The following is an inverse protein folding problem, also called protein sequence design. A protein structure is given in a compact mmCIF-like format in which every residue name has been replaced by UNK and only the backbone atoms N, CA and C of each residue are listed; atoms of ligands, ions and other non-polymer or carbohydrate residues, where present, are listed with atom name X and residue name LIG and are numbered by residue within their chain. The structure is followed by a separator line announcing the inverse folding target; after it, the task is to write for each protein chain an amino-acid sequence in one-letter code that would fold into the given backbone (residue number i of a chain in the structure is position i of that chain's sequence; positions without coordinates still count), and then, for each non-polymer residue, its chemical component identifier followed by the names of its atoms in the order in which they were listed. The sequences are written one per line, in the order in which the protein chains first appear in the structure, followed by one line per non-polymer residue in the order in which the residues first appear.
data_IF_245335263449
#
_entry.id   IF_245335263449
#
_cell.length_a   1.000
_cell.length_b   1.000
_cell.length_c   1.000
_cell.angle_alpha   90.00
_cell.angle_beta   90.00
_cell.angle_gamma   90.00
#
_symmetry.space_group_name_H-M   'P 1'
#
loop_
_entity.id
_entity.type
_entity.pdbx_description
1 polymer ?
#
# COMPACT_ATOMS: atom_id res chain seq x y z
N UNK A 1 12.56 0.64 -7.24
CA UNK A 1 11.99 2.19 -6.60
C UNK A 1 13.08 1.90 -5.43
N UNK A 2 13.66 2.91 -5.25
CA UNK A 2 14.71 3.17 -4.14
C UNK A 2 13.71 3.09 -2.41
N UNK A 3 14.63 2.48 -1.36
CA UNK A 3 14.04 2.77 0.22
C UNK A 3 15.33 2.62 0.96
N UNK A 4 15.43 3.67 1.67
CA UNK A 4 16.48 3.38 2.37
C UNK A 4 17.95 3.37 2.44
N UNK A 5 18.01 3.53 0.73
CA UNK A 5 19.26 3.65 -0.50
C UNK A 5 19.72 2.16 -0.97
N UNK A 6 18.30 0.93 -0.82
CA UNK A 6 18.05 -0.07 -0.75
C UNK A 6 17.18 0.35 -2.42
N UNK A 7 17.50 -0.59 -3.58
CA UNK A 7 17.09 -0.46 -4.85
C UNK A 7 16.08 -2.30 -4.42
N UNK A 8 14.97 -1.80 -4.43
CA UNK A 8 13.85 -2.71 -4.43
C UNK A 8 13.30 -3.14 -6.15
N UNK A 9 13.44 -4.34 -6.59
CA UNK A 9 13.40 -4.21 -7.78
C UNK A 9 12.79 -5.79 -7.77
N UNK A 10 12.13 -6.35 -8.93
CA UNK A 10 11.38 -7.76 -8.88
C UNK A 10 11.95 -8.51 -8.30
N UNK A 11 13.74 -8.93 -8.61
CA UNK A 11 14.34 -9.73 -8.09
C UNK A 11 14.49 -10.06 -6.35
N UNK A 12 15.00 -9.06 -6.28
CA UNK A 12 14.69 -8.69 -4.47
C UNK A 12 13.18 -9.05 -4.06
N UNK A 13 12.14 -8.46 -3.99
CA UNK A 13 10.98 -8.80 -4.33
C UNK A 13 10.72 -10.31 -4.46
N UNK A 14 10.79 -11.23 -5.02
CA UNK A 14 10.88 -12.34 -5.78
C UNK A 14 11.58 -13.67 -4.57
N UNK A 15 12.81 -12.77 -4.11
CA UNK A 15 13.31 -14.20 -3.21
C UNK A 15 13.16 -13.47 -1.63
N UNK A 16 12.34 -12.27 -1.62
CA UNK A 16 11.85 -12.53 -0.21
C UNK A 16 10.42 -12.74 0.05
N UNK A 17 9.55 -12.77 -1.06
CA UNK A 17 8.25 -13.09 -0.90
C UNK A 17 7.82 -14.92 -0.54
N UNK A 18 9.07 -15.49 -1.82
CA UNK A 18 9.57 -16.85 -1.54
C UNK A 18 9.50 -17.56 -0.07
N UNK A 19 9.92 -16.69 1.19
CA UNK A 19 10.05 -16.76 2.30
C UNK A 19 8.91 -16.94 3.46
N UNK A 20 7.55 -16.25 2.60
CA UNK A 20 6.54 -16.23 3.29
C UNK A 20 5.94 -17.45 3.75
N UNK A 21 5.54 -17.55 4.87
CA UNK A 21 4.83 -19.30 5.39
C UNK A 21 3.72 -19.21 4.88
N UNK A 22 3.07 -20.52 4.93
CA UNK A 22 1.82 -20.26 3.93
C UNK A 22 1.30 -20.03 2.81
N UNK A 23 2.05 -19.98 1.88
CA UNK A 23 2.06 -19.84 0.86
C UNK A 23 3.24 -20.82 -0.45
N UNK A 24 2.36 -21.47 -1.07
CA UNK A 24 2.87 -22.26 -2.39
C UNK A 24 2.92 -21.48 -3.43
N UNK A 25 4.48 -21.03 -3.31
CA UNK A 25 4.69 -20.57 -4.70
C UNK A 25 4.97 -21.16 -5.76
N UNK A 26 3.71 -21.95 -6.02
CA UNK A 26 4.48 -22.55 -7.60
C UNK A 26 5.09 -21.83 -8.65
N UNK A 27 6.21 -22.33 -9.25
CA UNK A 27 6.55 -21.90 -10.09
C UNK A 27 6.03 -20.45 -11.01
N UNK A 28 5.18 -20.58 -11.59
CA UNK A 28 3.99 -19.94 -12.18
C UNK A 28 3.44 -18.39 -10.92
N UNK A 29 2.98 -18.79 -9.77
CA UNK A 29 2.48 -17.74 -8.98
C UNK A 29 2.91 -16.44 -8.93
N UNK A 30 4.10 -16.51 -8.44
CA UNK A 30 4.89 -15.26 -7.81
C UNK A 30 5.68 -14.91 -9.51
N UNK A 31 5.77 -15.07 -10.02
CA UNK A 31 5.63 -13.89 -11.80
C UNK A 31 4.54 -13.52 -11.90
N UNK A 32 3.33 -14.37 -12.68
CA UNK A 32 2.36 -13.80 -12.28
C UNK A 32 1.97 -12.43 -11.25
N UNK A 33 1.88 -12.68 -10.10
CA UNK A 33 1.87 -11.93 -9.02
C UNK A 33 2.67 -10.47 -9.34
N UNK A 34 3.87 -10.43 -9.79
CA UNK A 34 4.56 -9.82 -10.08
C UNK A 34 4.75 -9.60 -11.64
N UNK A 35 3.84 -9.85 -12.35
CA UNK A 35 3.43 -9.55 -13.87
C UNK A 35 2.38 -8.25 -13.63
N UNK A 36 3.14 -7.44 -14.30
CA UNK A 36 2.13 -6.01 -14.76
C UNK A 36 1.80 -5.99 -16.04
N UNK A 37 1.76 -6.70 -16.75
CA UNK A 37 0.65 -6.53 -17.94
C UNK A 37 -0.30 -6.44 -17.96
N UNK A 38 -1.70 -6.63 -17.12
CA UNK A 38 -2.37 -5.48 -16.52
C UNK A 38 -2.11 -4.90 -15.61
N UNK A 39 -2.27 -3.52 -15.77
CA UNK A 39 -1.92 -2.46 -15.22
C UNK A 39 -3.40 -1.93 -14.35
N UNK A 40 -4.72 -2.61 -14.58
CA UNK A 40 -6.33 -2.48 -14.29
C UNK A 40 -6.39 -3.61 -13.23
N UNK A 41 -5.34 -4.78 -13.13
CA UNK A 41 -5.75 -5.91 -12.09
C UNK A 41 -5.57 -5.64 -10.86
N UNK A 42 -6.55 -4.50 -10.11
CA UNK A 42 -6.50 -4.14 -8.72
C UNK A 42 -6.60 -5.25 -7.45
N UNK A 43 -7.02 -6.51 -7.59
CA UNK A 43 -7.38 -7.91 -7.06
C UNK A 43 -5.64 -8.11 -6.88
N UNK A 44 -4.98 -8.22 -7.69
CA UNK A 44 -3.65 -8.57 -8.28
C UNK A 44 -2.76 -7.96 -7.06
N UNK A 45 -2.68 -6.41 -7.30
CA UNK A 45 -2.10 -5.25 -6.42
C UNK A 45 -2.34 -5.25 -5.59
N UNK A 46 -3.52 -5.26 -5.15
CA UNK A 46 -4.11 -5.19 -3.86
C UNK A 46 -3.10 -6.86 -2.95
N UNK A 47 -3.29 -7.71 -3.57
CA UNK A 47 -2.77 -8.98 -2.49
C UNK A 47 -0.82 -9.03 -2.99
N UNK A 48 -0.75 -8.49 -3.84
CA UNK A 48 1.11 -8.19 -3.99
C UNK A 48 1.43 -7.28 -2.78
N UNK A 49 0.50 -6.27 -2.52
CA UNK A 49 0.79 -5.09 -1.20
C UNK A 49 0.76 -5.74 -0.25
N UNK A 50 -0.26 -6.67 0.15
CA UNK A 50 -0.60 -7.54 1.18
C UNK A 50 0.69 -8.60 1.42
N UNK A 51 0.58 -9.19 0.27
CA UNK A 51 2.50 -10.02 0.49
C UNK A 51 3.56 -9.36 1.30
N UNK A 52 3.83 -8.18 0.19
CA UNK A 52 4.84 -6.88 1.02
C UNK A 52 4.82 -6.75 2.39
N UNK A 53 3.65 -6.57 2.72
CA UNK A 53 2.88 -5.98 4.22
C UNK A 53 3.55 -7.25 5.47
N UNK A 54 3.24 -8.56 4.75
CA UNK A 54 3.30 -9.24 5.75
C UNK A 54 4.59 -9.96 5.68
N UNK A 55 5.84 -9.48 4.86
CA UNK A 55 7.35 -9.77 5.00
C UNK A 55 7.54 -9.37 6.42
N UNK A 56 7.16 -8.08 7.04
CA UNK A 56 7.43 -7.61 8.18
C UNK A 56 7.49 -8.57 9.50
N UNK A 57 6.40 -9.67 9.17
CA UNK A 57 6.45 -10.84 10.08
C UNK A 57 7.31 -12.41 9.64
N UNK A 58 8.76 -12.03 9.04
CA UNK A 58 9.17 -12.93 9.05
C UNK A 58 10.58 -12.50 10.43
N UNK A 59 11.12 -13.99 10.49
CA UNK A 59 12.30 -14.09 11.47
C UNK A 59 13.59 -13.50 10.97
N UNK A 60 14.25 -12.15 12.11
CA UNK A 60 15.13 -11.81 11.85
C UNK A 60 16.59 -12.28 12.03
N UNK A 61 15.92 -13.33 12.94
CA UNK A 61 17.23 -14.26 14.13
C UNK A 61 18.28 -14.48 12.74
N UNK A 62 18.35 -15.03 12.06
CA UNK A 62 19.34 -15.25 11.03
C UNK A 62 19.56 -14.62 9.58
N UNK A 63 19.40 -13.22 9.72
CA UNK A 63 19.96 -12.54 8.72
C UNK A 63 20.99 -11.75 8.44
N UNK A 64 21.83 -11.75 7.96
CA UNK A 64 22.97 -11.06 7.27
C UNK A 64 23.04 -9.77 7.73
N UNK A 65 24.18 -8.92 8.04
CA UNK A 65 24.05 -7.26 7.64
C UNK A 65 23.15 -6.90 6.28
N UNK A 66 23.78 -7.47 5.20
CA UNK A 66 23.09 -6.88 3.59
C UNK A 66 21.65 -7.51 3.77
N UNK A 67 21.37 -8.61 4.42
CA UNK A 67 19.66 -9.16 4.30
C UNK A 67 19.42 -8.39 5.19
N UNK A 68 19.84 -8.23 6.44
CA UNK A 68 19.13 -6.95 7.16
C UNK A 68 18.74 -5.47 6.58
N UNK A 69 19.74 -5.18 6.18
CA UNK A 69 19.66 -3.69 5.83
C UNK A 69 18.14 -4.28 4.14
N UNK A 70 18.27 -5.39 3.86
CA UNK A 70 17.40 -5.13 2.77
C UNK A 70 15.94 -5.56 3.33
N UNK A 71 16.02 -6.25 4.38
CA UNK A 71 14.86 -6.58 5.13
C UNK A 71 13.74 -5.30 5.97
N UNK A 72 15.05 -4.22 6.62
CA UNK A 72 14.00 -3.50 6.62
C UNK A 72 13.70 -2.34 5.65
N UNK A 73 14.26 -2.28 4.84
CA UNK A 73 13.67 -1.48 3.49
C UNK A 73 12.74 -2.10 3.27
N UNK A 74 12.30 -3.43 2.84
CA UNK A 74 10.90 -4.01 2.63
C UNK A 74 9.68 -3.70 4.14
N UNK A 75 10.82 -3.94 4.99
CA UNK A 75 9.32 -3.61 6.19
C UNK A 75 8.90 -2.17 6.30
N UNK A 76 9.77 -1.58 5.80
CA UNK A 76 9.68 -0.03 6.24
C UNK A 76 8.27 0.46 4.55
N UNK A 77 8.64 0.09 3.89
CA UNK A 77 7.83 -0.29 2.51
C UNK A 77 6.83 -0.65 3.25
N UNK A 78 6.46 -2.25 3.54
CA UNK A 78 5.72 -2.71 3.95
C UNK A 78 4.28 -1.90 5.23
N UNK A 79 5.47 -1.37 5.77
CA UNK A 79 4.50 -0.21 6.53
C UNK A 79 3.55 1.02 6.35
N UNK A 80 4.28 1.10 5.47
CA UNK A 80 3.70 2.03 4.44
C UNK A 80 2.38 1.76 3.47
N UNK A 81 2.58 0.36 3.11
CA UNK A 81 1.36 -0.18 2.21
C UNK A 81 0.75 -0.42 3.35
N UNK A 82 0.67 -0.68 4.74
CA UNK A 82 -0.24 -0.95 5.16
C UNK A 82 -1.03 -0.10 6.21
N UNK A 83 -0.38 1.03 6.34
CA UNK A 83 -0.97 2.80 6.46
C UNK A 83 -2.02 2.92 5.35
N UNK A 84 -1.40 2.58 4.32
CA UNK A 84 -2.53 2.99 3.34
C UNK A 84 -3.41 2.15 2.94
N UNK A 85 -3.63 0.49 2.88
CA UNK A 85 -4.78 0.01 2.89
C UNK A 85 -5.67 -0.39 3.80
N UNK A 86 -5.53 -0.63 4.54
CA UNK A 86 -6.00 -0.70 6.38
C UNK A 86 -7.16 0.12 6.41
N UNK A 87 -7.59 1.50 6.02
CA UNK A 87 -7.91 1.81 6.15
C UNK A 87 -9.22 1.96 5.07
N UNK A 88 -8.89 1.45 4.09
CA UNK A 88 -9.94 0.93 3.29
C UNK A 88 -10.78 -1.05 3.28
N UNK A 89 -9.57 -1.68 3.90
CA UNK A 89 -9.89 -2.84 3.79
C UNK A 89 -10.67 -3.58 4.97
N UNK A 90 -10.10 -2.79 6.38
CA UNK A 90 -10.57 -3.39 7.49
C UNK A 90 -11.47 -2.59 7.89
N UNK A 91 -13.05 -3.60 7.77
CA UNK A 91 -14.09 -2.99 8.86
C UNK A 91 -14.07 -2.38 10.26
N UNK A 92 -12.98 -2.58 10.97
CA UNK A 92 -12.81 -2.74 12.56
C UNK A 92 -12.11 -1.49 12.77
N UNK A 93 -11.24 -0.57 11.73
CA UNK A 93 -11.33 0.37 11.86
C UNK A 93 -12.48 1.65 12.24
N UNK A 94 -12.29 2.24 12.80
CA UNK A 94 -12.60 3.61 13.34
C UNK A 94 -12.84 4.68 12.26
N UNK A 95 -13.33 5.48 12.09
CA UNK A 95 -13.13 6.44 11.13
C UNK A 95 -11.70 7.31 11.57
N UNK A 96 -11.56 7.63 12.91
CA UNK A 96 -10.49 8.28 13.15
C UNK A 96 -8.90 7.06 13.09
N UNK A 97 -9.16 6.05 13.48
CA UNK A 97 -8.36 5.33 13.23
C UNK A 97 -7.90 5.33 11.88
N UNK A 98 -8.74 5.34 10.95
CA UNK A 98 -8.65 5.48 9.16
C UNK A 98 -7.76 6.52 8.61
N UNK A 99 -8.34 7.73 8.87
CA UNK A 99 -7.53 8.94 9.17
C UNK A 99 -5.91 8.74 9.94
N UNK A 100 -6.11 8.36 10.87
CA UNK A 100 -4.64 8.02 11.56
C UNK A 100 -4.12 7.64 10.94
N UNK A 101 -3.98 6.78 10.28
CA UNK A 101 -3.75 5.44 9.32
C UNK A 101 -3.14 6.41 7.86
N UNK A 102 -4.19 6.68 7.44
CA UNK A 102 -3.89 7.42 6.04
C UNK A 102 -2.98 8.71 6.45
N UNK A 103 -3.16 9.43 7.57
CA UNK A 103 -1.97 10.58 7.74
C UNK A 103 -0.65 10.02 7.70
N UNK A 104 -0.13 8.70 8.74
CA UNK A 104 0.89 7.59 8.89
C UNK A 104 1.60 7.52 7.44
N UNK A 105 0.31 6.99 6.48
CA UNK A 105 1.03 6.54 5.34
C UNK A 105 1.76 7.90 4.85
N UNK A 106 0.77 8.96 4.45
CA UNK A 106 1.54 10.03 3.62
C UNK A 106 3.11 10.89 4.34
N UNK A 107 2.89 10.61 5.94
CA UNK A 107 4.10 11.39 6.08
C UNK A 107 5.31 10.02 5.65
N UNK A 108 4.90 8.71 6.34
CA UNK A 108 6.26 7.84 5.50
C UNK A 108 6.57 8.10 4.21
N UNK A 109 5.10 8.06 2.96
CA UNK A 109 5.83 8.61 1.57
C UNK A 109 6.76 9.49 1.69
N UNK A 110 6.39 10.85 2.17
CA UNK A 110 6.91 11.96 2.16
C UNK A 110 8.62 11.96 2.91
N UNK A 111 8.43 11.32 3.83
CA UNK A 111 9.75 11.22 4.30
C UNK A 111 10.91 10.22 2.92
N UNK A 112 10.30 9.77 2.52
CA UNK A 112 11.34 8.52 1.60
C UNK A 112 11.59 9.74 0.42
N UNK A 113 9.98 10.35 -0.19
CA UNK A 113 10.47 11.14 -1.46
C UNK A 113 11.15 12.28 -1.16
N UNK A 114 11.36 12.88 0.03
CA UNK A 114 12.58 13.79 0.43
C UNK A 114 13.81 13.08 -0.23
N UNK A 115 13.78 12.05 0.59
CA UNK A 115 15.54 11.41 0.87
C UNK A 115 15.23 10.49 -1.02
N UNK A 116 14.59 10.31 -1.66
CA UNK A 116 14.64 9.38 -2.44
C UNK A 116 14.50 10.26 -3.94
N UNK A 117 13.72 11.14 -3.86
CA UNK A 117 12.60 11.62 -5.40
C UNK A 117 12.04 10.64 -5.70
N UNK A 118 12.60 10.91 -7.35
CA UNK A 118 11.63 10.17 -8.02
C UNK A 118 12.16 8.68 -8.46
N UNK A 119 13.38 8.84 -7.69
CA UNK A 119 13.70 7.11 -7.41
C UNK A 119 12.84 5.99 -6.35
N UNK A 120 12.22 6.98 -5.63
CA UNK A 120 11.07 6.39 -4.31
C UNK A 120 9.86 5.95 -5.77
N UNK A 121 9.37 7.48 -5.81
CA UNK A 121 8.12 6.99 -6.77
C UNK A 121 8.07 7.95 -8.09
N UNK A 122 7.08 8.10 -8.58
CA UNK A 122 6.97 9.36 -9.79
C UNK A 122 6.36 10.21 -8.98
N UNK A 123 6.66 11.71 -9.35
CA UNK A 123 5.95 12.70 -9.25
C UNK A 123 4.47 12.57 -9.45
N UNK A 124 3.95 12.57 -10.58
CA UNK A 124 2.67 11.94 -10.75
C UNK A 124 2.01 10.36 -9.57
N UNK A 125 2.87 9.59 -8.99
CA UNK A 125 1.99 8.76 -8.24
C UNK A 125 2.26 9.07 -6.79
N UNK A 126 3.52 9.96 -6.40
CA UNK A 126 2.83 11.07 -5.19
C UNK A 126 2.04 11.83 -5.15
N UNK A 127 1.92 12.92 -6.33
CA UNK A 127 0.73 13.44 -6.51
C UNK A 127 -0.77 13.33 -6.25
N UNK A 128 -1.03 11.61 -6.65
CA UNK A 128 -2.05 11.12 -6.54
C UNK A 128 -2.17 10.56 -5.57
N UNK A 129 -1.36 9.78 -4.79
CA UNK A 129 -1.27 9.72 -3.57
C UNK A 129 -1.76 10.60 -2.31
N UNK A 130 -0.96 11.87 -2.42
CA UNK A 130 -1.13 13.14 -1.64
C UNK A 130 -2.68 13.43 -1.82
N UNK A 131 -3.22 13.56 -2.88
CA UNK A 131 -4.72 13.88 -3.12
C UNK A 131 -5.47 13.08 -2.38
N UNK A 132 -5.30 11.51 -2.85
CA UNK A 132 -6.49 10.50 -2.20
C UNK A 132 -6.25 10.75 -0.50
N UNK A 133 -5.74 10.66 0.24
CA UNK A 133 -5.23 11.06 1.43
C UNK A 133 -5.87 12.52 1.37
N UNK A 134 -5.57 13.27 1.16
CA UNK A 134 -6.60 15.23 1.21
C UNK A 134 -7.91 14.32 0.93
N UNK A 135 -8.27 14.14 0.29
CA UNK A 135 -9.45 14.22 -0.09
C UNK A 135 -10.68 13.03 0.82
N UNK A 136 -9.70 12.18 1.65
CA UNK A 136 -10.19 10.78 2.95
C UNK A 136 -10.58 12.08 3.98
N UNK A 137 -9.52 13.06 4.40
CA UNK A 137 -9.28 13.76 5.14
C UNK A 137 -10.15 14.80 5.23
N UNK A 138 -10.57 15.23 4.15
CA UNK A 138 -11.62 16.98 3.97
C UNK A 138 -12.71 16.15 3.80
N UNK A 139 -13.34 15.16 3.34
CA UNK A 139 -14.53 14.87 2.93
C UNK A 139 -15.49 14.46 4.66
N UNK A 140 -14.29 14.35 5.73
CA UNK A 140 -14.66 14.13 7.10
C UNK A 140 -15.51 15.38 7.90
N UNK A 141 -14.68 16.55 7.90
CA UNK A 141 -15.70 17.53 8.25
C UNK A 141 -16.57 18.08 7.31
N UNK A 142 -16.66 18.25 6.20
CA UNK A 142 -17.22 19.03 5.06
C UNK A 142 -18.62 18.04 4.93
N UNK A 143 -18.47 16.53 5.24
CA UNK A 143 -20.35 16.01 5.79
C UNK A 143 -20.43 16.20 7.01
N UNK A 144 -19.86 16.22 7.87
CA UNK A 144 -20.65 17.16 9.36
C UNK A 144 -20.73 18.43 9.32
N UNK A 145 -20.33 18.90 8.68
CA UNK A 145 -20.73 20.38 8.34
C UNK A 145 -22.26 20.51 7.49
N UNK A 146 -22.26 19.81 6.26
CA UNK A 146 -23.38 19.29 5.87
C UNK A 146 -24.53 18.90 7.08
N UNK A 147 -24.21 17.70 7.46
CA UNK A 147 -25.54 17.28 8.27
C UNK A 147 -24.19 16.28 9.24
N UNK A 148 -24.26 16.38 10.84
CA UNK A 148 -23.61 15.54 11.71
C UNK A 148 -24.18 14.28 11.95
N UNK A 149 -25.30 13.51 11.27
CA UNK A 149 -25.48 12.38 11.35
C UNK A 149 -24.71 12.00 9.83
N UNK A 150 -24.79 12.39 9.21
CA UNK A 150 -24.12 11.36 8.27
C UNK A 150 -22.80 10.73 8.60
N UNK A 151 -22.62 9.55 7.86
CA UNK A 151 -22.00 8.83 7.91
C UNK A 151 -21.13 9.22 7.25
N UNK A 152 -19.40 8.47 6.93
CA UNK A 152 -18.29 8.47 6.12
C UNK A 152 -18.31 7.29 5.80
N UNK A 153 -17.48 6.99 4.65
CA UNK A 153 -16.89 5.42 4.87
C UNK A 153 -16.13 5.66 3.58
N UNK A 154 -14.76 5.60 4.11
CA UNK A 154 -13.89 5.91 3.16
C UNK A 154 -13.50 5.22 2.15
N UNK A 155 -13.82 3.78 2.24
CA UNK A 155 -13.81 2.73 1.15
C UNK A 155 -14.93 3.13 0.20
N UNK A 156 -16.03 4.00 0.52
CA UNK A 156 -16.86 4.57 -0.61
C UNK A 156 -16.29 5.79 -1.41
N UNK A 157 -15.52 6.02 -1.31
CA UNK A 157 -14.75 7.27 -1.43
C UNK A 157 -14.22 7.31 -3.16
N UNK A 158 -13.96 6.15 -3.88
CA UNK A 158 -13.41 5.75 -4.90
C UNK A 158 -14.72 5.83 -6.30
N UNK A 159 -14.28 5.29 -7.14
CA UNK A 159 -15.61 5.24 -8.53
C UNK A 159 -15.96 3.68 -8.50
N UNK A 160 -15.78 2.71 -7.57
CA UNK A 160 -16.20 1.43 -8.43
C UNK A 160 -17.54 1.33 -8.21
N UNK A 161 -18.49 2.18 -7.37
CA UNK A 161 -19.72 2.24 -7.65
C UNK A 161 -20.22 2.60 -9.03
N UNK A 162 -19.60 3.49 -9.73
CA UNK A 162 -19.63 4.32 -10.72
C UNK A 162 -19.35 3.17 -11.86
N UNK A 163 -18.23 2.51 -11.68
CA UNK A 163 -17.58 1.50 -12.73
C UNK A 163 -18.54 0.24 -12.95
N UNK A 164 -18.85 0.43 -11.92
CA UNK A 164 -19.76 -1.11 -11.79
C UNK A 164 -21.18 -0.81 -12.36
N UNK A 165 -21.73 0.19 -12.24
CA UNK A 165 -22.89 0.70 -13.57
C UNK A 165 -22.94 0.69 -14.78
N UNK A 166 -21.21 1.19 -15.29
CA UNK A 166 -20.91 1.08 -16.48
C UNK A 166 -20.81 -0.47 -17.09
N UNK A 167 -20.48 -1.11 -16.08
CA UNK A 167 -20.25 -2.66 -16.74
C UNK A 167 -21.30 -3.17 -16.86
N UNK A 168 -22.36 -3.18 -16.30
CA UNK A 168 -23.51 -3.63 -16.66
C UNK A 168 -24.41 -3.49 -17.46
N UNK A 169 -23.81 -2.39 -18.89
CA UNK A 169 -24.33 -2.28 -20.13
C UNK A 169 -23.62 -2.79 -21.06
#
# INVERSE_FOLDING_TARGET
MVVKDICINRDLLTSWLERLPGYNWSETSIHVLLNLADPQDVPRMVKLLLCIIGLRKLDKNELDPSEAAKFEALCLLGQAFDALLQPFININYSLSQQITSLAKFVHLISGLYLNNSTSFLSNQLYGDFQAVVKNAVLMVPKTHLIDPNLKVFICLLGDDVVKSLFGCV
#
